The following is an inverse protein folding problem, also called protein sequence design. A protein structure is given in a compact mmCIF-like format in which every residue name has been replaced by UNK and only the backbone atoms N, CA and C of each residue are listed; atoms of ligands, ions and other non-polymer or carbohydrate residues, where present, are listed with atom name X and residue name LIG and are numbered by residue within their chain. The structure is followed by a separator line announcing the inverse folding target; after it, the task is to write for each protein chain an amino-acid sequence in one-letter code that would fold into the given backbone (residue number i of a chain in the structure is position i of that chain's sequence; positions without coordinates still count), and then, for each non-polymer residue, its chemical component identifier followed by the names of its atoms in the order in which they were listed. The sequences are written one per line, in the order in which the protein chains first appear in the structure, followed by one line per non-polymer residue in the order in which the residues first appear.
data_IF_327095519141
#
_entry.id   IF_327095519141
#
_cell.length_a   1.000
_cell.length_b   1.000
_cell.length_c   1.000
_cell.angle_alpha   90.00
_cell.angle_beta   90.00
_cell.angle_gamma   90.00
#
_symmetry.space_group_name_H-M   'P 1'
#
loop_
_entity.id
_entity.type
_entity.pdbx_description
1 polymer ?
#
# COMPACT_ATOMS: atom_id res chain seq x y z
N UNK A 1 -8.17 12.36 -17.87
CA UNK A 1 -8.97 11.49 -18.68
C UNK A 1 -9.19 10.14 -17.96
N UNK A 2 -9.22 10.24 -17.59
CA UNK A 2 -9.70 8.17 -16.47
C UNK A 2 -10.34 7.64 -17.41
N UNK A 3 -9.72 6.61 -18.50
CA UNK A 3 -10.88 5.42 -18.70
C UNK A 3 -11.33 4.94 -18.06
N UNK A 4 -12.80 4.84 -18.10
CA UNK A 4 -13.82 3.94 -17.51
C UNK A 4 -13.65 2.73 -18.36
N UNK A 5 -12.90 2.31 -17.01
CA UNK A 5 -12.89 0.56 -17.08
C UNK A 5 -14.33 0.03 -16.44
N UNK A 6 -15.08 -1.07 -16.43
CA UNK A 6 -16.08 -1.78 -15.96
C UNK A 6 -15.92 -2.12 -15.31
N UNK A 7 -15.66 -1.73 -13.83
CA UNK A 7 -15.32 -2.25 -12.96
C UNK A 7 -16.75 -3.59 -12.14
N UNK A 8 -17.10 -4.70 -12.00
CA UNK A 8 -17.66 -4.99 -11.74
C UNK A 8 -18.15 -5.08 -10.31
N UNK A 9 -19.23 -4.19 -10.12
CA UNK A 9 -19.60 -4.00 -8.92
C UNK A 9 -20.85 -5.23 -8.43
N UNK A 10 -20.26 -5.94 -7.58
CA UNK A 10 -21.59 -7.18 -6.72
C UNK A 10 -22.54 -5.87 -6.04
N UNK A 11 -23.59 -5.67 -6.70
CA UNK A 11 -24.70 -4.85 -5.66
C UNK A 11 -26.00 -5.86 -4.95
N UNK A 12 -25.45 -6.82 -4.22
CA UNK A 12 -26.29 -7.90 -3.25
C UNK A 12 -25.87 -7.69 -2.04
N UNK A 13 -25.79 -6.78 -1.10
CA UNK A 13 -25.42 -6.46 0.24
C UNK A 13 -27.16 -7.40 1.56
N UNK A 14 -27.81 -7.14 0.93
CA UNK A 14 -29.16 -7.92 1.40
C UNK A 14 -28.55 -9.46 1.92
N UNK A 15 -27.53 -10.18 0.68
CA UNK A 15 -26.75 -11.48 1.87
C UNK A 15 -25.53 -11.40 2.68
N UNK A 16 -25.38 -10.13 2.86
CA UNK A 16 -24.01 -10.08 3.95
C UNK A 16 -24.49 -10.93 5.74
N UNK A 17 -23.64 -11.50 5.66
CA UNK A 17 -24.40 -12.22 7.25
C UNK A 17 -23.21 -11.65 8.09
N UNK A 18 -23.57 -11.17 9.05
CA UNK A 18 -22.39 -10.50 10.03
C UNK A 18 -21.73 -9.10 10.00
N UNK A 19 -20.43 -8.63 10.14
CA UNK A 19 -20.18 -7.44 10.30
C UNK A 19 -19.38 -7.64 9.11
N UNK A 20 -20.22 -6.70 8.39
CA UNK A 20 -18.99 -6.46 6.84
C UNK A 20 -17.55 -5.07 6.77
N UNK A 21 -16.82 -5.53 6.98
CA UNK A 21 -15.25 -4.58 6.79
C UNK A 21 -15.64 -4.54 5.09
N UNK A 22 -15.41 -2.94 5.49
CA UNK A 22 -15.50 -2.01 3.77
C UNK A 22 -13.67 -1.67 3.65
N UNK A 23 -13.56 -2.17 2.71
CA UNK A 23 -12.08 -1.66 1.73
C UNK A 23 -12.46 -1.11 0.96
N UNK A 24 -12.02 0.05 0.79
CA UNK A 24 -11.72 1.13 -0.71
C UNK A 24 -13.38 2.02 -0.54
N UNK A 25 -13.49 1.84 0.70
CA UNK A 25 -14.43 2.72 0.75
C UNK A 25 -14.89 4.46 0.03
N UNK A 26 -13.40 5.15 0.14
CA UNK A 26 -13.20 6.11 -0.85
C UNK A 26 -13.93 6.00 -2.13
N UNK A 27 -13.51 4.58 -2.70
CA UNK A 27 -14.43 4.43 -4.16
C UNK A 27 -15.93 4.54 -3.90
N UNK A 28 -16.32 4.17 -2.80
CA UNK A 28 -17.92 3.99 -2.67
C UNK A 28 -19.23 5.09 -3.22
N UNK A 29 -18.12 6.30 -2.73
CA UNK A 29 -18.79 7.90 -3.49
C UNK A 29 -18.99 7.87 -4.60
N UNK A 30 -18.29 7.23 -5.31
CA UNK A 30 -18.39 7.17 -7.57
C UNK A 30 -19.61 5.77 -7.75
N UNK A 31 -19.94 5.51 -6.79
CA UNK A 31 -21.24 4.30 -6.96
C UNK A 31 -22.41 4.27 -6.95
N UNK A 32 -23.55 4.94 -7.60
CA UNK A 32 -24.49 5.16 -7.44
C UNK A 32 -25.37 3.61 -6.45
N UNK A 33 -26.31 4.14 -5.21
CA UNK A 33 -27.15 3.70 -4.79
C UNK A 33 -26.70 2.18 -3.89
N UNK A 34 -25.66 2.55 -3.10
CA UNK A 34 -24.55 1.65 -2.33
C UNK A 34 -25.59 1.99 -0.83
N UNK A 35 -26.03 1.10 -0.43
CA UNK A 35 -26.65 0.79 1.31
C UNK A 35 -25.84 -0.08 1.64
N UNK A 36 -25.12 0.42 2.85
CA UNK A 36 -24.28 -0.62 3.37
C UNK A 36 -25.08 -0.86 5.09
N UNK A 37 -24.94 -1.98 5.28
CA UNK A 37 -25.40 -2.23 6.89
C UNK A 37 -25.13 -1.53 7.87
N UNK A 38 -25.71 -0.63 8.18
CA UNK A 38 -25.81 0.11 10.07
C UNK A 38 -24.59 -0.63 10.41
N UNK A 39 -24.04 -1.42 10.65
CA UNK A 39 -22.91 -2.06 11.55
C UNK A 39 -22.06 -2.23 10.39
N UNK A 40 -21.57 -1.88 8.98
CA UNK A 40 -20.43 -1.60 8.69
C UNK A 40 -19.19 -1.34 9.22
N UNK A 41 -17.99 -1.55 9.08
CA UNK A 41 -16.71 -1.30 9.57
C UNK A 41 -16.22 -0.71 8.30
N UNK A 42 -15.46 0.41 8.21
CA UNK A 42 -14.81 1.25 7.08
C UNK A 42 -13.68 1.20 7.35
N UNK A 43 -12.97 0.46 6.37
CA UNK A 43 -11.40 0.37 7.19
C UNK A 43 -10.68 1.00 6.05
N UNK A 44 -10.24 2.42 6.53
CA UNK A 44 -9.62 3.65 5.79
C UNK A 44 -7.86 2.89 5.34
N UNK A 45 -8.05 2.77 3.99
CA UNK A 45 -6.32 2.53 3.23
C UNK A 45 -5.74 3.95 2.96
N UNK A 46 -6.06 4.81 3.26
CA UNK A 46 -6.11 6.06 2.20
C UNK A 46 -5.24 7.04 2.59
N UNK A 47 -4.40 7.84 2.32
CA UNK A 47 -3.66 8.69 3.61
C UNK A 47 -4.04 9.91 3.88
N UNK A 48 -4.31 10.00 5.06
CA UNK A 48 -5.39 11.46 5.57
C UNK A 48 -4.53 12.68 5.35
N UNK A 49 -4.25 13.41 4.54
CA UNK A 49 -3.59 15.04 4.82
C UNK A 49 -4.71 15.30 3.93
N UNK A 50 -4.54 17.07 4.28
CA UNK A 50 -5.17 18.31 3.93
C UNK A 50 -5.11 18.24 2.47
N UNK A 51 -6.04 18.39 1.82
CA UNK A 51 -6.33 18.86 0.16
C UNK A 51 -6.20 17.07 -0.70
N UNK A 52 -6.14 15.97 0.65
CA UNK A 52 -6.04 14.75 -0.28
C UNK A 52 -7.62 14.63 -1.21
N UNK A 53 -7.16 14.09 -2.98
CA UNK A 53 -8.26 14.31 -3.77
C UNK A 53 -9.13 12.73 -3.47
N UNK A 54 -8.62 12.13 -2.39
CA UNK A 54 -9.49 11.23 -1.59
C UNK A 54 -10.16 11.08 -0.45
N UNK A 55 -9.96 12.48 0.10
CA UNK A 55 -10.62 12.96 0.82
C UNK A 55 -11.80 13.66 0.50
N UNK A 56 -13.03 13.12 -0.62
CA UNK A 56 -14.09 14.45 -0.58
C UNK A 56 -14.95 14.30 0.82
N UNK A 57 -15.52 15.29 0.56
CA UNK A 57 -16.83 15.38 1.51
C UNK A 57 -17.77 14.15 1.41
N UNK A 58 -17.98 13.65 0.79
CA UNK A 58 -18.86 12.29 1.02
C UNK A 58 -18.41 10.82 1.48
N UNK A 59 -17.07 10.92 1.00
CA UNK A 59 -16.53 10.11 1.72
C UNK A 59 -15.80 10.80 3.27
N UNK A 60 -15.79 11.78 3.69
CA UNK A 60 -15.53 12.54 5.24
C UNK A 60 -16.89 12.03 5.77
N UNK A 61 -18.30 12.16 5.26
CA UNK A 61 -19.96 12.05 5.82
C UNK A 61 -19.68 10.10 6.02
N UNK A 62 -19.35 9.78 5.30
CA UNK A 62 -19.62 8.63 5.06
C UNK A 62 -18.77 7.54 6.22
N UNK A 63 -17.44 8.25 6.42
CA UNK A 63 -16.43 8.17 7.80
C UNK A 63 -17.22 8.17 8.96
N UNK A 64 -17.61 9.68 8.93
CA UNK A 64 -18.46 10.13 9.86
C UNK A 64 -19.81 9.17 11.13
N UNK A 65 -20.05 8.47 9.58
CA UNK A 65 -21.63 7.39 9.62
C UNK A 65 -21.06 6.19 10.31
N UNK A 66 -20.08 5.41 10.04
CA UNK A 66 -19.93 4.54 10.77
C UNK A 66 -18.89 4.25 11.24
N UNK A 67 -18.38 3.11 11.97
CA UNK A 67 -17.27 2.72 12.79
C UNK A 67 -15.54 2.66 11.81
N UNK A 68 -15.16 3.68 12.00
CA UNK A 68 -13.59 3.30 11.30
C UNK A 68 -12.54 2.84 11.60
N UNK A 69 -11.57 1.94 10.44
CA UNK A 69 -10.69 1.07 11.17
C UNK A 69 -9.52 1.93 10.79
N UNK A 70 -8.23 2.15 10.77
CA UNK A 70 -6.91 2.55 10.03
C UNK A 70 -5.76 1.62 10.22
N UNK A 71 -4.64 1.60 10.04
CA UNK A 71 -3.67 1.11 9.94
C UNK A 71 -2.66 2.09 10.23
N UNK A 72 -2.63 3.31 10.13
CA UNK A 72 -1.71 4.31 10.74
C UNK A 72 -2.24 4.81 12.03
N UNK A 73 -1.36 5.42 12.95
CA UNK A 73 -1.89 6.28 14.16
C UNK A 73 -1.36 7.08 13.48
N UNK A 74 -0.73 7.88 13.17
CA UNK A 74 -0.96 9.33 11.93
C UNK A 74 -1.79 9.51 11.64
N UNK A 75 -2.53 8.31 10.44
CA UNK A 75 -4.03 8.77 10.28
C UNK A 75 -4.93 9.29 10.73
N UNK A 76 -4.88 7.82 12.07
CA UNK A 76 -5.94 8.12 12.97
C UNK A 76 -5.93 9.43 13.65
N UNK A 77 -4.76 10.16 14.07
CA UNK A 77 -4.60 11.91 14.18
C UNK A 77 -5.11 12.76 13.61
N UNK A 78 -4.73 12.85 12.56
CA UNK A 78 -5.47 13.55 11.61
C UNK A 78 -6.88 13.46 11.22
N UNK A 79 -7.13 12.47 11.00
CA UNK A 79 -9.16 11.62 10.84
C UNK A 79 -9.60 12.37 12.47
N UNK A 80 -9.11 12.25 13.32
CA UNK A 80 -9.70 13.63 14.49
C UNK A 80 -9.17 14.93 14.76
N UNK A 81 -8.20 15.16 13.74
CA UNK A 81 -7.89 17.00 13.93
C UNK A 81 -8.46 17.75 12.65
N UNK A 82 -8.20 17.01 11.53
CA UNK A 82 -9.08 17.57 9.89
C UNK A 82 -10.43 17.49 10.10
N UNK A 83 -11.03 16.52 10.38
CA UNK A 83 -12.22 15.97 10.20
C UNK A 83 -13.65 15.90 11.23
N UNK A 84 -12.65 15.81 12.21
CA UNK A 84 -13.56 15.44 13.92
C UNK A 84 -13.88 13.98 14.15
N UNK A 85 -13.11 12.75 12.97
CA UNK A 85 -13.65 11.66 13.06
C UNK A 85 -13.20 10.87 14.16
N UNK A 86 -13.63 10.89 15.55
CA UNK A 86 -12.98 9.98 16.78
C UNK A 86 -13.37 8.49 16.74
N UNK A 87 -12.91 7.72 17.95
CA UNK A 87 -13.06 6.38 17.76
C UNK A 87 -12.61 5.90 16.72
N UNK A 88 -11.85 5.93 16.09
CA UNK A 88 -11.19 5.14 14.96
C UNK A 88 -10.42 4.08 15.88
N UNK A 89 -10.38 2.74 15.03
CA UNK A 89 -9.60 1.63 15.88
C UNK A 89 -8.15 1.73 15.07
N UNK A 90 -7.16 1.04 15.65
CA UNK A 90 -6.22 0.55 14.98
C UNK A 90 -6.26 -0.71 14.65
N UNK A 91 -6.02 -1.22 13.57
CA UNK A 91 -6.00 -2.35 12.34
C UNK A 91 -4.85 -2.63 11.74
N UNK A 92 -4.10 -2.97 11.68
CA UNK A 92 -2.75 -3.08 11.13
C UNK A 92 -3.19 -3.78 9.90
N UNK A 93 -1.85 -3.78 9.05
CA UNK A 93 -2.23 -4.49 7.92
C UNK A 93 -0.76 -5.95 7.88
N UNK A 94 -1.89 -6.89 7.96
CA UNK A 94 -0.90 -7.95 8.34
C UNK A 94 -0.86 -8.79 7.13
N UNK A 95 -0.34 -10.10 7.08
CA UNK A 95 -0.21 -11.48 6.39
C UNK A 95 -1.54 -12.37 6.86
N UNK A 96 -1.46 -12.68 5.75
CA UNK A 96 -2.37 -14.32 5.21
C UNK A 96 -1.62 -14.78 4.28
N UNK A 97 -1.55 -16.21 3.87
CA UNK A 97 -1.11 -16.83 3.30
C UNK A 97 -1.43 -16.82 1.74
N UNK A 98 -2.38 -16.57 1.28
CA UNK A 98 -3.13 -16.09 -0.11
C UNK A 98 -2.47 -14.55 -0.59
N UNK A 99 -2.11 -14.49 -0.03
CA UNK A 99 -1.23 -13.25 -0.17
C UNK A 99 0.16 -13.60 -1.21
N UNK A 100 0.87 -14.91 -0.44
CA UNK A 100 2.07 -15.23 -0.78
C UNK A 100 1.56 -16.21 -2.29
N UNK A 101 1.85 -15.80 -3.55
CA UNK A 101 1.05 -16.43 -5.08
C UNK A 101 1.85 -15.73 -5.67
N UNK A 102 2.75 -15.24 -6.06
CA UNK A 102 3.72 -14.67 -7.22
C UNK A 102 5.10 -15.53 -7.64
N UNK A 103 4.85 -16.42 -8.90
CA UNK A 103 6.66 -16.98 -9.48
C UNK A 103 6.97 -15.86 -9.99
N UNK A 104 8.32 -15.30 -9.24
CA UNK A 104 9.01 -14.87 -9.83
C UNK A 104 9.50 -14.93 -10.75
N UNK A 105 10.09 -14.37 -12.02
CA UNK A 105 10.95 -14.97 -13.17
C UNK A 105 12.26 -15.30 -12.93
N UNK A 106 12.95 -16.53 -12.98
CA UNK A 106 14.15 -16.68 -12.72
C UNK A 106 15.41 -15.44 -13.57
N UNK A 107 15.24 -15.08 -14.49
CA UNK A 107 15.67 -13.77 -15.13
C UNK A 107 15.26 -12.72 -15.37
N UNK A 108 14.80 -12.00 -14.48
CA UNK A 108 13.54 -10.41 -14.49
C UNK A 108 14.61 -9.85 -15.43
N UNK A 109 13.56 -9.34 -16.19
CA UNK A 109 14.45 -8.27 -17.30
C UNK A 109 13.99 -6.78 -16.94
N UNK A 110 13.61 -6.17 -16.26
CA UNK A 110 13.70 -5.17 -15.41
C UNK A 110 14.18 -4.92 -14.26
N UNK A 111 14.74 -3.84 -14.41
CA UNK A 111 15.62 -3.65 -13.23
C UNK A 111 14.72 -2.95 -11.57
N UNK A 112 13.92 -1.65 -12.41
CA UNK A 112 13.25 -1.17 -11.22
C UNK A 112 11.81 -1.32 -11.81
N UNK A 113 10.74 -1.67 -10.77
CA UNK A 113 9.49 -1.19 -10.88
C UNK A 113 9.04 -0.09 -10.13
N UNK A 114 8.30 1.06 -10.59
CA UNK A 114 7.36 1.97 -10.46
C UNK A 114 6.02 1.52 -10.42
N UNK A 115 4.98 1.45 -9.36
CA UNK A 115 3.54 1.76 -9.43
C UNK A 115 3.14 2.49 -9.07
N UNK A 116 2.42 3.33 -9.32
CA UNK A 116 1.47 4.54 -8.62
C UNK A 116 1.16 6.14 -9.65
N UNK A 117 0.85 7.14 -8.98
CA UNK A 117 0.44 7.92 -9.35
C UNK A 117 1.70 9.13 -9.64
N UNK A 118 1.99 9.39 -10.66
CA UNK A 118 3.30 10.39 -11.09
C UNK A 118 2.90 11.99 -10.91
N UNK A 119 3.93 12.56 -10.34
CA UNK A 119 4.25 13.66 -9.64
C UNK A 119 5.85 14.54 -9.99
N UNK A 120 5.74 15.41 -10.19
CA UNK A 120 7.24 15.75 -9.85
C UNK A 120 8.71 15.40 -9.38
N UNK A 121 8.40 14.69 -8.18
CA UNK A 121 9.28 14.64 -7.59
C UNK A 121 9.40 12.83 -7.94
N UNK A 122 8.60 12.29 -7.71
CA UNK A 122 8.28 11.18 -8.69
C UNK A 122 8.95 10.56 -9.73
N UNK A 123 8.60 11.39 -10.77
CA UNK A 123 9.50 11.71 -12.13
C UNK A 123 10.71 12.01 -11.76
N UNK A 124 11.23 12.93 -11.02
CA UNK A 124 12.66 13.59 -10.81
C UNK A 124 13.51 11.70 -10.64
N UNK A 125 12.97 11.30 -9.36
CA UNK A 125 13.89 9.79 -9.28
C UNK A 125 14.21 9.11 -10.04
N UNK A 126 12.56 8.57 -11.09
CA UNK A 126 12.65 7.46 -12.11
C UNK A 126 13.60 7.84 -13.37
N UNK A 127 13.40 9.02 -13.56
CA UNK A 127 14.47 9.40 -14.76
C UNK A 127 15.56 9.74 -13.82
N UNK A 128 16.47 10.09 -12.76
CA UNK A 128 17.70 9.33 -12.73
C UNK A 128 17.73 8.07 -12.72
N UNK A 129 17.04 7.22 -12.44
CA UNK A 129 17.19 5.43 -12.06
C UNK A 129 17.58 5.69 -13.70
N UNK A 130 16.60 6.30 -14.80
CA UNK A 130 17.29 5.83 -16.11
C UNK A 130 18.54 6.60 -16.99
N UNK A 131 18.94 7.30 -16.17
CA UNK A 131 20.03 8.32 -16.73
C UNK A 131 20.79 7.64 -16.08
N UNK A 132 20.70 6.37 -15.24
CA UNK A 132 22.24 5.30 -14.65
C UNK A 132 22.01 4.55 -16.02
N UNK A 133 21.03 4.34 -16.42
CA UNK A 133 21.40 2.98 -17.26
C UNK A 133 20.24 1.92 -17.09
N UNK A 134 19.70 2.15 -16.15
CA UNK A 134 18.92 0.99 -15.59
C UNK A 134 17.82 0.83 -16.61
N UNK A 135 17.27 -0.29 -16.80
CA UNK A 135 15.63 -0.56 -17.31
C UNK A 135 14.56 -0.23 -16.07
N UNK A 136 13.70 1.01 -16.25
CA UNK A 136 12.96 1.26 -15.74
C UNK A 136 11.56 1.22 -16.09
N UNK A 137 10.45 0.35 -15.28
CA UNK A 137 9.49 0.20 -15.90
C UNK A 137 8.20 1.30 -15.04
N UNK A 138 7.25 2.02 -15.47
CA UNK A 138 6.35 2.92 -14.84
C UNK A 138 5.25 2.64 -15.08
N UNK A 139 4.31 1.89 -14.25
CA UNK A 139 2.84 1.65 -14.27
C UNK A 139 1.71 2.74 -13.44
N UNK A 140 0.89 2.97 -14.33
CA UNK A 140 -0.58 3.51 -13.55
C UNK A 140 -2.03 2.96 -13.90
N UNK A 141 -2.56 2.47 -12.94
CA UNK A 141 -4.15 2.27 -13.10
C UNK A 141 -3.92 0.55 -13.44
N UNK A 142 -2.12 -0.13 -13.29
CA UNK A 142 -2.27 -1.29 -13.45
C UNK A 142 -2.95 -2.57 -12.46
N UNK A 143 -3.79 -3.41 -12.21
CA UNK A 143 -3.91 -4.09 -11.05
C UNK A 143 -4.35 -5.35 -11.52
N UNK A 144 -4.71 -6.36 -10.30
CA UNK A 144 -4.37 -7.44 -10.37
C UNK A 144 -3.27 -8.95 -11.44
N UNK A 145 -4.00 -9.42 -12.28
CA UNK A 145 -2.45 -10.34 -12.52
C UNK A 145 -1.56 -9.62 -13.71
N UNK A 146 -2.52 -8.36 -14.48
CA UNK A 146 -1.07 -7.39 -15.46
C UNK A 146 0.05 -6.82 -14.72
N UNK A 147 -0.56 -6.47 -13.23
CA UNK A 147 0.47 -5.63 -12.43
C UNK A 147 1.29 -6.98 -11.66
N UNK A 148 0.78 -8.15 -11.56
CA UNK A 148 1.66 -9.26 -10.92
C UNK A 148 2.68 -9.69 -11.48
N UNK A 149 2.24 -9.93 -12.85
CA UNK A 149 3.59 -9.83 -14.26
C UNK A 149 4.45 -9.27 -14.28
N UNK A 150 4.57 -7.61 -14.02
CA UNK A 150 5.49 -7.15 -14.03
C UNK A 150 5.73 -6.89 -13.01
N UNK A 151 5.43 -7.46 -11.69
CA UNK A 151 6.28 -7.55 -10.49
C UNK A 151 7.32 -8.71 -10.64
N UNK A 152 6.99 -10.21 -11.09
CA UNK A 152 7.53 -11.17 -11.03
C UNK A 152 8.95 -10.56 -11.44
N UNK A 153 8.50 -10.07 -13.06
CA UNK A 153 10.14 -9.71 -13.90
C UNK A 153 10.70 -8.52 -13.60
N UNK A 154 10.37 -7.92 -12.21
CA UNK A 154 11.13 -7.10 -11.92
C UNK A 154 12.05 -7.31 -10.48
N UNK A 155 13.58 -6.83 -10.91
CA UNK A 155 14.46 -7.38 -9.58
C UNK A 155 14.24 -6.55 -8.61
N UNK A 156 14.01 -5.19 -8.01
CA UNK A 156 13.40 -4.57 -7.10
C UNK A 156 12.10 -3.55 -7.61
N UNK A 157 11.48 -3.00 -6.38
CA UNK A 157 10.35 -2.18 -6.38
C UNK A 157 10.49 -0.90 -5.96
N UNK A 158 10.52 0.17 -6.25
CA UNK A 158 10.68 1.14 -5.93
C UNK A 158 9.39 1.95 -4.85
N UNK A 159 9.54 2.56 -3.58
CA UNK A 159 8.42 2.90 -3.50
C UNK A 159 9.05 4.32 -2.98
N UNK A 160 8.40 5.52 -3.42
CA UNK A 160 8.70 6.75 -3.24
C UNK A 160 7.25 7.71 -2.83
N UNK A 161 7.31 8.69 -1.68
CA UNK A 161 6.41 8.89 -0.87
C UNK A 161 5.63 9.80 -1.90
N UNK A 162 3.90 9.97 -2.35
CA UNK A 162 3.06 11.20 -2.64
C UNK A 162 3.47 12.39 -1.90
N UNK A 163 2.73 12.15 -1.18
CA UNK A 163 2.08 13.33 -0.33
C UNK A 163 3.26 14.32 1.01
N UNK A 164 3.49 14.89 1.52
CA UNK A 164 4.06 15.20 2.59
C UNK A 164 3.69 14.71 3.85
N UNK A 165 3.06 14.01 3.89
CA UNK A 165 2.59 13.22 5.27
C UNK A 165 3.54 11.95 5.47
N UNK A 166 4.03 11.81 4.47
CA UNK A 166 5.20 10.51 4.33
C UNK A 166 4.76 9.25 5.40
N UNK A 167 3.68 9.03 5.18
CA UNK A 167 2.71 7.73 5.66
C UNK A 167 3.31 6.99 4.87
N UNK A 168 3.75 5.37 5.46
CA UNK A 168 4.47 4.17 4.80
C UNK A 168 3.55 3.51 4.18
N UNK A 169 3.60 3.07 2.98
CA UNK A 169 2.50 3.24 2.31
C UNK A 169 2.64 1.50 2.39
N UNK A 170 2.06 0.70 3.80
CA UNK A 170 2.59 -0.23 4.18
C UNK A 170 1.04 -1.12 3.24
N UNK A 171 0.19 -0.94 2.92
CA UNK A 171 -0.92 -1.18 2.05
C UNK A 171 -0.74 -1.41 0.66
N UNK A 172 0.41 -1.34 0.13
CA UNK A 172 1.14 -0.89 -1.23
C UNK A 172 2.73 -2.37 -1.07
N UNK A 173 3.42 -2.00 -0.06
CA UNK A 173 4.28 -2.84 0.43
C UNK A 173 4.04 -4.20 0.80
N UNK A 174 2.76 -4.29 1.54
CA UNK A 174 2.73 -5.72 2.46
C UNK A 174 2.51 -6.55 1.17
N UNK A 175 1.85 -6.49 0.19
CA UNK A 175 2.02 -7.52 -0.91
C UNK A 175 3.23 -7.68 -1.71
N UNK A 176 4.23 -7.06 -1.52
CA UNK A 176 5.79 -7.07 -1.92
C UNK A 176 5.83 -8.04 -1.25
N UNK A 177 6.21 -7.37 0.12
CA UNK A 177 6.86 -8.63 1.00
C UNK A 177 6.48 -9.92 1.15
N UNK A 178 5.23 -10.00 0.88
CA UNK A 178 4.18 -11.39 0.87
C UNK A 178 5.02 -11.97 -0.04
N UNK A 179 4.89 -11.78 -0.84
CA UNK A 179 5.78 -12.23 -2.35
C UNK A 179 7.25 -12.39 -2.48
N UNK A 180 8.30 -11.81 -1.48
CA UNK A 180 9.54 -11.99 -1.65
C UNK A 180 10.11 -11.30 -2.61
N UNK A 181 9.58 -9.96 -2.61
CA UNK A 181 10.37 -8.85 -3.94
C UNK A 181 10.94 -8.00 -2.28
N UNK A 182 12.26 -7.12 -3.48
CA UNK A 182 13.23 -6.97 -3.52
C UNK A 182 12.68 -5.19 -3.04
N UNK A 183 12.03 -4.66 -1.92
CA UNK A 183 11.95 -3.26 -1.91
C UNK A 183 12.65 -1.87 -1.85
N UNK A 184 13.38 -1.04 -2.34
CA UNK A 184 13.81 -0.20 -2.10
C UNK A 184 12.64 0.97 -1.30
N UNK A 185 12.17 1.69 -0.32
CA UNK A 185 11.34 2.43 0.12
C UNK A 185 12.20 3.81 0.41
N UNK A 186 11.44 5.36 0.19
CA UNK A 186 11.53 6.42 0.61
C UNK A 186 11.72 6.32 2.20
N UNK A 187 12.98 6.43 2.77
CA UNK A 187 12.59 6.77 4.25
C UNK A 187 11.66 8.21 4.49
N UNK A 188 10.54 7.77 5.48
CA UNK A 188 9.44 9.22 5.54
C UNK A 188 9.09 9.41 7.34
N UNK A 189 8.14 9.66 7.96
CA UNK A 189 7.72 9.82 8.67
C UNK A 189 7.54 8.83 9.98
N UNK A 190 7.33 7.68 9.77
CA UNK A 190 6.80 6.78 10.38
C UNK A 190 7.68 5.78 11.47
N UNK A 191 8.65 6.30 11.80
CA UNK A 191 9.97 5.58 12.50
C UNK A 191 10.23 4.04 13.43
N UNK A 192 8.82 4.55 14.23
CA UNK A 192 8.92 3.14 14.49
C UNK A 192 8.33 1.70 13.42
N UNK A 193 7.60 2.09 12.59
CA UNK A 193 7.39 1.42 11.42
C UNK A 193 8.66 0.80 10.29
N UNK A 194 9.25 2.20 9.83
CA UNK A 194 10.66 1.83 9.40
C UNK A 194 11.43 0.87 10.19
N UNK A 195 11.87 1.06 11.30
CA UNK A 195 12.31 0.43 11.96
C UNK A 195 12.66 -1.30 11.93
N UNK A 196 10.76 -1.35 12.41
CA UNK A 196 10.66 -2.96 12.02
C UNK A 196 10.36 -3.49 10.97
N UNK A 197 11.08 -2.88 10.18
CA UNK A 197 11.10 -3.65 8.50
C UNK A 197 12.36 -3.50 7.79
N UNK A 198 13.31 -2.49 8.62
CA UNK A 198 14.39 -2.10 8.15
C UNK A 198 15.49 -3.13 7.23
N UNK A 199 15.57 -4.48 8.04
CA UNK A 199 16.30 -5.68 7.32
C UNK A 199 15.41 -6.04 6.25
N UNK A 200 14.07 -5.64 6.19
CA UNK A 200 13.53 -6.56 5.22
C UNK A 200 13.12 -5.48 3.74
N UNK A 201 13.49 -4.47 4.19
CA UNK A 201 12.88 -3.20 3.27
C UNK A 201 14.62 -2.31 3.27
N UNK A 202 14.87 -2.12 1.84
CA UNK A 202 16.18 -0.56 2.04
C UNK A 202 15.58 0.42 1.68
N UNK A 203 15.82 1.24 2.82
CA UNK A 203 15.28 2.09 3.33
C UNK A 203 16.20 3.17 2.85
N UNK A 204 15.83 4.55 2.25
CA UNK A 204 16.42 5.44 1.90
C UNK A 204 16.02 6.75 1.69
N UNK A 205 17.44 8.07 2.29
CA UNK A 205 16.56 9.26 2.44
C UNK A 205 16.31 9.54 0.38
N UNK A 206 15.21 10.37 0.13
CA UNK A 206 15.15 10.63 -0.99
C UNK A 206 15.94 11.37 -2.35
N UNK A 207 17.12 11.91 -1.73
CA UNK A 207 18.62 12.86 -2.74
C UNK A 207 19.14 10.62 -2.50
N UNK A 208 19.11 9.86 -1.48
CA UNK A 208 19.93 8.36 -2.19
C UNK A 208 19.41 7.80 -2.67
N UNK A 209 17.77 7.51 -2.83
CA UNK A 209 17.07 6.74 -3.85
C UNK A 209 17.57 6.57 -4.91
N UNK A 210 17.96 6.98 -5.87
CA UNK A 210 18.95 6.02 -7.32
C UNK A 210 19.75 5.50 -6.63
N UNK A 211 20.82 6.43 -6.04
CA UNK A 211 22.12 5.77 -5.48
C UNK A 211 21.97 4.08 -5.26
N UNK A 212 20.68 3.93 -4.46
CA UNK A 212 20.49 2.86 -3.28
C UNK A 212 20.18 1.33 -4.19
N UNK A 213 19.15 2.14 -5.11
CA UNK A 213 18.61 1.32 -6.48
C UNK A 213 19.74 1.02 -7.37
N UNK A 214 20.83 1.76 -7.77
CA UNK A 214 21.27 1.35 -8.44
C UNK A 214 22.55 0.41 -7.90
N UNK A 215 22.80 0.75 -6.65
CA UNK A 215 23.67 0.27 -6.33
C UNK A 215 23.66 -1.69 -5.87
N UNK A 216 21.67 -1.82 -5.88
CA UNK A 216 21.14 -3.12 -5.37
C UNK A 216 21.15 -3.83 -6.97
N UNK A 217 21.14 -3.23 -7.63
CA UNK A 217 20.85 -3.58 -9.07
C UNK A 217 22.14 -3.95 -9.25
N UNK A 218 23.42 -3.79 -9.54
CA UNK A 218 24.39 -3.89 -9.73
C UNK A 218 25.01 -4.52 -9.36
N UNK A 219 25.06 -4.76 -7.52
CA UNK A 219 25.85 -5.61 -7.23
C UNK A 219 24.90 -6.80 -7.10
N UNK A 220 25.33 -7.84 -6.08
CA UNK A 220 25.10 -9.66 -6.19
C UNK A 220 23.30 -9.63 -5.87
N UNK A 221 22.97 -10.36 -6.24
CA UNK A 221 21.45 -10.99 -6.70
C UNK A 221 21.08 -11.32 -5.41
N UNK A 222 22.19 -12.28 -4.73
CA UNK A 222 21.86 -12.63 -2.95
C UNK A 222 21.60 -11.72 -2.44
N UNK A 223 22.35 -10.59 -2.76
CA UNK A 223 21.62 -9.24 -1.32
C UNK A 223 20.54 -9.09 -1.60
N UNK A 224 20.14 -9.17 -2.82
CA UNK A 224 18.43 -8.82 -3.14
C UNK A 224 17.27 -9.58 -2.45
N UNK A 225 17.88 -10.77 -2.33
CA UNK A 225 17.24 -12.18 -2.40
C UNK A 225 16.67 -12.58 -0.24
N UNK A 226 18.29 -11.85 -0.29
CA UNK A 226 18.25 -11.63 1.34
C UNK A 226 17.93 -11.05 2.12
N UNK A 227 17.47 -9.46 1.62
CA UNK A 227 16.76 -8.51 1.71
C UNK A 227 15.44 -8.94 2.12
N UNK A 228 14.64 -9.43 0.79
CA UNK A 228 13.66 -9.72 0.03
C UNK A 228 13.24 -10.98 1.17
N UNK A 229 13.62 -12.04 2.12
CA UNK A 229 13.64 -12.79 3.00
C UNK A 229 13.02 -12.29 3.98
N UNK A 230 14.14 -11.74 4.32
CA UNK A 230 13.72 -11.35 5.40
C UNK A 230 12.40 -10.17 5.80
N UNK A 231 12.24 -9.38 4.33
CA UNK A 231 11.10 -9.07 4.59
C UNK A 231 9.54 -9.54 4.74
N UNK A 232 9.68 -11.07 3.82
CA UNK A 232 8.42 -11.63 4.20
C UNK A 232 8.85 -12.25 5.74
N UNK A 233 9.77 -13.12 6.43
CA UNK A 233 10.11 -13.21 7.23
C UNK A 233 9.27 -11.92 8.76
N UNK A 234 9.68 -11.00 8.03
CA UNK A 234 8.64 -10.19 9.23
C UNK A 234 7.82 -10.15 8.88
N UNK A 235 6.67 -9.89 8.04
CA UNK A 235 5.45 -9.47 7.72
C UNK A 235 4.87 -10.71 7.66
N UNK A 236 5.17 -11.79 7.21
CA UNK A 236 4.72 -13.57 7.43
C UNK A 236 4.56 -14.00 9.06
N UNK A 237 5.39 -12.86 9.83
CA UNK A 237 4.84 -12.87 11.18
C UNK A 237 3.63 -12.48 12.32
N UNK A 238 2.78 -11.34 10.52
CA UNK A 238 2.11 -10.34 11.49
C UNK A 238 0.95 -10.96 11.21
N UNK A 239 0.25 -12.15 11.96
CA UNK A 239 -1.11 -12.61 11.44
C UNK A 239 -2.60 -11.63 11.08
N UNK A 240 -2.79 -11.48 10.47
CA UNK A 240 -3.63 -10.49 10.18
C UNK A 240 -5.25 -11.58 11.05
N UNK A 241 -5.22 -12.70 10.69
CA UNK A 241 -6.43 -13.04 10.92
C UNK A 241 -6.38 -13.71 12.49
N UNK A 242 -5.13 -12.95 13.09
CA UNK A 242 -5.60 -13.24 14.76
C UNK A 242 -5.78 -12.11 15.66
N UNK A 243 -4.95 -10.55 14.41
CA UNK A 243 -5.68 -9.65 15.34
C UNK A 243 -7.20 -8.64 14.58
N UNK A 244 -7.42 -9.42 13.59
CA UNK A 244 -9.04 -9.39 13.30
C UNK A 244 -9.74 -10.14 14.23
N UNK A 245 -9.32 -11.19 14.83
CA UNK A 245 -9.92 -11.78 15.61
C UNK A 245 -10.21 -11.39 17.03
N UNK A 246 -9.27 -10.85 17.53
CA UNK A 246 -9.20 -9.99 18.43
C UNK A 246 -9.89 -8.42 18.79
N UNK A 247 -9.50 -7.82 17.15
CA UNK A 247 -10.40 -6.32 17.27
C UNK A 247 -12.56 -6.84 17.01
N UNK A 248 -12.36 -7.83 16.43
CA UNK A 248 -13.94 -8.39 16.16
C UNK A 248 -14.54 -8.54 17.72
N UNK A 249 -13.71 -9.59 18.73
CA UNK A 249 -14.20 -9.79 19.63
C UNK A 249 -14.55 -8.34 20.50
N UNK A 250 -13.89 -7.21 20.18
CA UNK A 250 -13.98 -6.43 21.29
C UNK A 250 -15.21 -5.41 20.88
N UNK A 251 -16.06 -6.05 20.23
CA UNK A 251 -16.90 -4.97 19.10
C UNK A 251 -18.34 -4.47 19.86
#
# INVERSE_FOLDING_TARGET
MFAQRAFGIARNFDNIVGIPIVLGGNLLTYVENVQLPNNSIIFNLEQVEQGSSWFTPQYIDLLKSYQVWDYSDRNIDNLKRFFGISGVKKCSIGYVPQMTRLSLADEPDIDVLFYGSINERRQSILEGLKEKGLNVKILSGVYGQMRDDWIARSKLVINIHYYSAQVLELVRLSYLLANKVCIVSETGLDKSLEIAFQEGIAFADYDNLVETCVNLIKGDRSNREAIAQKGYNIFSSLNQSIELRELLNNL
#
